data_IF_651267459722
#
_entry.id   IF_651267459722
#
_cell.length_a   1.000
_cell.length_b   1.000
_cell.length_c   1.000
_cell.angle_alpha   90.00
_cell.angle_beta   90.00
_cell.angle_gamma   90.00
#
_symmetry.space_group_name_H-M   'P 1'
#
loop_
_entity.id
_entity.type
_entity.pdbx_description
1 polymer ?
#
# COMPACT_ATOMS: atom_id res chain seq x y z
N UNK A 1 31.46 -30.14 -19.03
CA UNK A 1 30.67 -28.94 -18.86
C UNK A 1 29.22 -29.68 -19.51
N UNK A 2 28.54 -29.73 -18.68
CA UNK A 2 27.06 -30.45 -19.35
C UNK A 2 26.17 -28.92 -19.01
N UNK A 3 25.76 -28.70 -20.75
CA UNK A 3 24.37 -27.50 -20.83
C UNK A 3 22.95 -28.36 -20.31
N UNK A 4 22.18 -27.64 -19.57
CA UNK A 4 21.41 -28.26 -19.01
C UNK A 4 20.50 -27.50 -20.16
N UNK A 5 19.80 -28.67 -20.85
CA UNK A 5 18.87 -27.66 -22.09
C UNK A 5 17.24 -27.73 -21.00
N UNK A 6 16.72 -26.82 -20.47
CA UNK A 6 15.76 -26.60 -20.13
C UNK A 6 14.66 -27.00 -20.30
N UNK A 7 14.27 -28.20 -19.59
CA UNK A 7 13.09 -29.31 -19.60
C UNK A 7 11.70 -28.45 -19.89
N UNK A 8 10.77 -29.20 -20.19
CA UNK A 8 9.40 -28.75 -19.75
C UNK A 8 9.50 -28.72 -18.27
N UNK A 9 8.38 -28.01 -17.82
CA UNK A 9 8.11 -27.07 -16.85
C UNK A 9 6.80 -28.57 -16.26
N UNK A 10 7.20 -29.27 -15.26
CA UNK A 10 6.61 -30.16 -14.99
C UNK A 10 6.04 -29.72 -13.67
N UNK A 11 4.75 -29.44 -13.76
CA UNK A 11 3.70 -29.12 -12.31
C UNK A 11 3.03 -30.37 -11.54
N UNK A 12 3.64 -30.54 -10.41
CA UNK A 12 3.51 -32.28 -10.23
C UNK A 12 1.77 -32.36 -9.08
N UNK A 13 1.67 -31.20 -9.24
CA UNK A 13 0.41 -30.59 -8.56
C UNK A 13 -0.21 -28.91 -8.51
N UNK A 14 -1.51 -28.61 -9.01
CA UNK A 14 -1.94 -27.57 -8.63
C UNK A 14 -2.83 -27.55 -7.59
N UNK A 15 -2.66 -27.40 -6.26
CA UNK A 15 -3.74 -27.82 -5.16
C UNK A 15 -4.28 -26.27 -5.23
N UNK A 16 -5.64 -26.79 -5.24
CA UNK A 16 -6.70 -24.76 -5.51
C UNK A 16 -5.63 -24.57 -3.79
N UNK A 17 -6.01 -23.37 -3.62
CA UNK A 17 -5.83 -22.56 -2.56
C UNK A 17 -6.81 -22.99 -1.33
N UNK A 18 -8.42 -23.50 -1.70
CA UNK A 18 -9.16 -24.07 -0.73
C UNK A 18 -8.78 -24.61 -0.03
N UNK A 19 -7.71 -25.98 -0.70
CA UNK A 19 -7.30 -27.35 -0.22
C UNK A 19 -5.91 -27.11 0.19
N UNK A 20 -5.08 -25.88 0.51
CA UNK A 20 -4.30 -25.29 1.10
C UNK A 20 -4.63 -24.57 2.45
N UNK A 21 -5.81 -24.16 2.32
CA UNK A 21 -6.44 -23.57 3.48
C UNK A 21 -6.57 -24.18 4.92
N UNK A 22 -5.89 -23.93 5.86
CA UNK A 22 -5.59 -23.99 7.28
C UNK A 22 -6.65 -22.69 7.89
N UNK A 23 -7.66 -22.24 7.41
CA UNK A 23 -8.31 -21.28 8.07
C UNK A 23 -8.56 -21.32 9.05
N UNK A 24 -9.69 -19.96 9.16
CA UNK A 24 -10.10 -20.08 10.09
C UNK A 24 -11.94 -20.80 9.86
N UNK A 25 -12.57 -21.87 10.76
CA UNK A 25 -13.74 -22.38 10.28
C UNK A 25 -14.77 -21.15 10.14
N UNK A 26 -14.74 -20.11 11.18
CA UNK A 26 -15.58 -19.14 10.82
C UNK A 26 -15.78 -18.46 9.52
N UNK A 27 -14.44 -18.26 9.18
CA UNK A 27 -14.29 -17.54 7.19
C UNK A 27 -15.02 -18.88 6.73
N UNK A 28 -14.86 -19.97 6.14
CA UNK A 28 -15.54 -21.58 5.82
C UNK A 28 -17.02 -21.33 5.83
N UNK A 29 -17.32 -21.62 6.96
CA UNK A 29 -19.01 -21.23 7.52
C UNK A 29 -19.63 -20.08 6.99
N UNK A 30 -18.72 -19.04 6.97
CA UNK A 30 -19.30 -17.91 6.07
C UNK A 30 -19.73 -17.75 4.89
N UNK A 31 -19.10 -18.34 4.46
CA UNK A 31 -18.68 -18.34 2.82
C UNK A 31 -19.55 -19.77 2.63
N UNK A 32 -20.24 -20.35 3.21
CA UNK A 32 -20.57 -21.60 2.91
C UNK A 32 -21.89 -21.27 3.35
N UNK A 33 -22.38 -20.12 3.77
CA UNK A 33 -23.71 -19.03 4.44
C UNK A 33 -24.59 -20.04 5.56
N UNK A 34 -23.70 -20.51 6.41
CA UNK A 34 -23.97 -20.90 7.57
C UNK A 34 -24.54 -20.07 8.94
N UNK A 35 -25.76 -20.52 9.25
CA UNK A 35 -26.75 -19.23 10.01
C UNK A 35 -25.90 -18.99 11.08
N UNK A 36 -25.05 -20.01 11.83
CA UNK A 36 -24.62 -19.40 13.30
C UNK A 36 -23.08 -18.33 12.88
N UNK A 37 -22.79 -18.44 11.26
CA UNK A 37 -21.50 -17.84 11.35
C UNK A 37 -21.80 -16.18 10.56
N UNK A 38 -23.43 -16.44 10.07
CA UNK A 38 -24.06 -15.13 8.85
C UNK A 38 -24.30 -13.86 10.12
N UNK A 39 -25.02 -14.85 11.35
CA UNK A 39 -25.41 -13.85 12.55
C UNK A 39 -24.04 -13.07 13.34
N UNK A 40 -23.03 -13.18 13.18
CA UNK A 40 -21.53 -12.23 13.09
C UNK A 40 -21.55 -11.27 12.55
N UNK A 41 -21.81 -11.46 11.43
CA UNK A 41 -21.40 -10.62 9.88
C UNK A 41 -22.99 -10.46 9.32
N UNK A 42 -23.76 -9.68 10.37
CA UNK A 42 -25.17 -8.96 9.64
C UNK A 42 -24.55 -7.69 8.88
N UNK A 43 -25.33 -7.21 8.13
CA UNK A 43 -25.10 -6.00 7.10
C UNK A 43 -26.30 -4.97 7.81
N UNK A 44 -25.41 -3.91 8.82
CA UNK A 44 -26.06 -3.25 9.45
C UNK A 44 -26.53 -1.84 8.66
N UNK A 45 -27.19 -0.97 8.82
CA UNK A 45 -27.47 0.34 8.21
C UNK A 45 -26.74 0.91 9.81
N UNK A 46 -26.03 2.00 9.54
CA UNK A 46 -25.31 2.75 10.55
C UNK A 46 -25.63 4.23 9.96
N UNK A 47 -25.47 5.52 10.73
CA UNK A 47 -25.63 6.79 10.90
C UNK A 47 -24.50 7.13 11.03
N UNK A 48 -23.47 8.06 10.10
CA UNK A 48 -22.28 8.68 11.01
C UNK A 48 -22.80 9.98 10.68
N UNK A 49 -22.03 10.73 11.68
CA UNK A 49 -22.80 11.82 11.93
C UNK A 49 -21.50 12.90 11.42
N UNK A 50 -20.60 12.42 10.96
CA UNK A 50 -18.96 13.14 10.01
C UNK A 50 -19.76 14.32 9.15
N UNK A 51 -19.14 14.96 9.23
CA UNK A 51 -19.40 15.76 8.02
C UNK A 51 -18.43 15.38 6.81
N UNK A 52 -19.14 15.15 5.74
CA UNK A 52 -18.70 14.74 4.47
C UNK A 52 -17.68 16.35 3.89
N UNK A 53 -18.56 16.84 3.69
CA UNK A 53 -17.71 18.14 3.27
C UNK A 53 -16.61 18.51 4.28
N UNK A 54 -16.16 18.65 5.04
CA UNK A 54 -14.97 18.59 6.17
C UNK A 54 -14.11 17.58 5.53
N UNK A 55 -14.69 16.39 6.02
CA UNK A 55 -13.22 15.23 5.78
C UNK A 55 -13.16 15.51 4.33
N UNK A 56 -13.78 15.82 2.70
CA UNK A 56 -13.80 15.71 1.89
C UNK A 56 -12.74 16.99 1.52
N UNK A 57 -12.65 18.31 2.26
CA UNK A 57 -11.66 19.57 2.16
C UNK A 57 -10.07 18.80 3.10
N UNK A 58 -10.26 18.02 4.46
CA UNK A 58 -9.00 17.58 4.57
C UNK A 58 -8.54 16.63 3.85
N UNK A 59 -9.40 15.97 3.25
CA UNK A 59 -8.43 15.11 2.34
C UNK A 59 -8.09 15.11 1.02
N UNK A 60 -8.50 16.09 0.70
CA UNK A 60 -8.21 17.27 -0.55
C UNK A 60 -7.30 17.83 -0.88
N UNK A 61 -6.51 18.38 0.68
CA UNK A 61 -5.52 19.37 1.27
C UNK A 61 -4.46 17.68 1.54
N UNK A 62 -4.67 16.91 2.17
CA UNK A 62 -3.75 16.03 2.21
C UNK A 62 -3.25 15.17 0.75
N UNK A 63 -4.44 14.74 -0.13
CA UNK A 63 -3.81 14.25 -1.75
C UNK A 63 -3.21 15.28 -2.26
N UNK A 64 -2.98 16.47 -2.05
CA UNK A 64 -2.66 17.62 -2.85
C UNK A 64 -1.08 17.72 -2.48
N UNK A 65 -0.77 17.40 -1.27
CA UNK A 65 0.66 17.23 -0.70
C UNK A 65 1.21 16.17 -1.11
N UNK A 66 0.50 15.56 -1.33
CA UNK A 66 0.94 13.75 -2.35
C UNK A 66 1.24 13.87 -3.09
N UNK A 67 0.59 14.69 -4.30
CA UNK A 67 1.05 15.14 -5.47
C UNK A 67 -0.06 14.04 -6.02
N UNK A 68 -0.95 13.49 -5.75
CA UNK A 68 -2.31 12.87 -6.21
C UNK A 68 -2.77 13.50 -7.21
N UNK A 69 -2.74 12.21 -8.57
CA UNK A 69 -3.39 12.72 -9.77
C UNK A 69 -5.23 13.05 -9.50
N UNK A 70 -5.42 13.61 -10.60
CA UNK A 70 -7.00 13.80 -10.77
C UNK A 70 -8.30 13.04 -10.39
N UNK A 71 -7.81 11.53 -11.43
CA UNK A 71 -8.51 10.69 -10.60
C UNK A 71 -9.08 10.37 -8.85
N UNK A 72 -7.81 10.68 -8.36
CA UNK A 72 -8.33 10.20 -6.79
C UNK A 72 -8.64 11.77 -6.32
N UNK A 73 -8.10 12.99 -6.49
CA UNK A 73 -8.72 14.53 -6.49
C UNK A 73 -10.43 14.40 -6.36
N UNK A 74 -10.70 13.65 -7.95
CA UNK A 74 -12.20 13.51 -8.05
C UNK A 74 -12.64 12.72 -7.14
N UNK A 75 -12.50 11.59 -6.83
CA UNK A 75 -12.87 10.30 -5.84
C UNK A 75 -13.41 11.32 -4.34
N UNK A 76 -12.51 12.12 -4.33
CA UNK A 76 -12.15 12.78 -2.83
C UNK A 76 -13.66 13.64 -2.94
N UNK A 77 -13.41 14.36 -4.09
CA UNK A 77 -14.38 15.32 -4.13
C UNK A 77 -15.94 15.08 -4.33
N UNK A 78 -16.33 13.84 -5.09
CA UNK A 78 -17.52 12.31 -4.77
C UNK A 78 -17.82 12.27 -3.34
N UNK A 79 -16.91 12.03 -2.31
CA UNK A 79 -17.25 12.09 -1.58
C UNK A 79 -17.81 12.93 -0.56
N UNK A 80 -17.54 14.24 -0.80
CA UNK A 80 -18.95 15.37 -0.29
C UNK A 80 -20.39 14.67 -0.34
N UNK A 81 -20.13 14.12 -1.27
CA UNK A 81 -21.94 13.53 -1.63
C UNK A 81 -22.28 12.39 -0.43
N UNK A 82 -22.81 12.60 0.56
CA UNK A 82 -23.57 11.82 1.49
C UNK A 82 -24.32 10.32 1.24
N UNK A 83 -24.74 10.32 -0.51
CA UNK A 83 -25.84 9.47 -1.31
C UNK A 83 -24.03 8.69 -1.94
N UNK A 84 -23.17 8.78 -1.57
CA UNK A 84 -21.64 8.45 -2.56
C UNK A 84 -21.55 6.84 -1.31
N UNK A 85 -21.59 5.86 -2.13
CA UNK A 85 -21.03 4.38 -1.37
C UNK A 85 -19.73 4.51 -1.11
N UNK A 86 -19.37 4.08 -0.19
CA UNK A 86 -17.51 3.96 0.45
C UNK A 86 -17.10 2.82 0.09
N UNK A 87 -16.57 2.11 -0.47
CA UNK A 87 -15.73 0.94 -0.32
C UNK A 87 -14.63 1.43 0.16
N UNK A 88 -14.25 0.74 1.58
CA UNK A 88 -13.01 0.92 2.44
C UNK A 88 -12.44 -0.36 2.48
N UNK A 89 -11.10 -0.75 2.74
CA UNK A 89 -10.00 -1.51 2.88
C UNK A 89 -8.95 -0.91 4.20
N UNK A 90 -8.19 -1.65 4.66
CA UNK A 90 -7.13 -1.14 5.80
C UNK A 90 -5.85 -1.94 5.84
N UNK A 91 -4.59 -1.84 6.01
CA UNK A 91 -3.77 -1.83 6.67
C UNK A 91 -2.88 -0.99 7.12
N UNK A 92 -1.95 -1.59 7.75
CA UNK A 92 -0.59 -1.09 8.31
C UNK A 92 0.30 -0.60 7.33
N UNK A 93 1.15 0.58 6.92
CA UNK A 93 1.90 0.43 6.00
C UNK A 93 3.41 -0.18 5.82
N UNK A 94 3.12 -1.41 5.61
CA UNK A 94 4.76 -2.26 5.91
C UNK A 94 5.04 -1.34 4.60
N UNK A 95 6.76 -2.46 4.79
CA UNK A 95 8.01 -1.80 4.49
C UNK A 95 7.75 -2.26 2.85
N UNK A 96 8.04 -1.38 1.65
CA UNK A 96 7.77 -1.58 0.26
C UNK A 96 6.53 -2.41 -0.10
N UNK A 97 5.55 -1.64 0.62
CA UNK A 97 3.92 -1.85 0.31
C UNK A 97 3.60 -3.00 1.51
N UNK A 98 4.55 -3.71 2.36
CA UNK A 98 4.37 -5.07 3.21
C UNK A 98 3.93 -6.28 2.27
N UNK A 99 3.17 -7.55 2.69
CA UNK A 99 2.84 -8.52 1.81
C UNK A 99 1.77 -7.67 0.95
N UNK A 100 1.86 -8.72 0.00
CA UNK A 100 1.21 -8.90 -1.41
C UNK A 100 -0.66 -8.37 -1.45
N UNK A 101 -1.02 -9.06 0.00
CA UNK A 101 -2.45 -8.85 0.49
C UNK A 101 -3.14 -7.38 0.01
N UNK A 102 -1.85 -6.47 0.64
CA UNK A 102 -1.93 -5.23 0.61
C UNK A 102 -2.56 -4.43 -0.69
N UNK A 103 -1.81 -4.93 -1.77
CA UNK A 103 -2.04 -4.81 -3.31
C UNK A 103 -3.44 -5.18 -3.56
N UNK A 104 -3.85 -6.23 -2.85
CA UNK A 104 -5.12 -6.78 -3.39
C UNK A 104 -6.24 -6.27 -2.79
N UNK A 105 -5.87 -6.02 -1.14
CA UNK A 105 -7.24 -5.51 -0.88
C UNK A 105 -7.36 -3.77 -1.79
N UNK A 106 -6.05 -3.27 -1.93
CA UNK A 106 -6.28 -1.50 -2.83
C UNK A 106 -7.56 -1.91 -3.87
N UNK A 107 -6.90 -3.18 -4.55
CA UNK A 107 -7.25 -3.47 -6.15
C UNK A 107 -8.90 -3.87 -6.02
N UNK A 108 -9.23 -4.73 -4.84
CA UNK A 108 -10.27 -5.42 -4.91
C UNK A 108 -11.64 -3.94 -3.98
N UNK A 109 -11.13 -3.22 -3.66
CA UNK A 109 -11.70 -1.89 -3.17
C UNK A 109 -11.96 -1.14 -4.28
N UNK A 110 -11.23 -0.63 -4.96
CA UNK A 110 -10.94 -0.57 -6.77
C UNK A 110 -12.08 -0.70 -7.38
N UNK A 111 -12.34 -2.26 -7.06
CA UNK A 111 -12.90 -3.18 -8.05
C UNK A 111 -14.53 -2.92 -7.93
N UNK A 112 -14.48 -2.89 -6.67
CA UNK A 112 -15.85 -2.76 -5.81
C UNK A 112 -16.24 -1.51 -5.84
N UNK A 113 -15.40 -0.38 -6.17
CA UNK A 113 -16.14 0.97 -5.73
C UNK A 113 -16.80 1.12 -7.13
N UNK A 114 -16.12 0.61 -8.40
CA UNK A 114 -16.07 0.95 -9.77
C UNK A 114 -17.58 0.34 -9.72
N UNK A 115 -17.48 -0.88 -9.13
CA UNK A 115 -18.78 -1.60 -9.93
C UNK A 115 -20.02 -0.90 -9.03
N UNK A 116 -20.47 -0.98 -8.38
CA UNK A 116 -21.17 0.28 -6.89
C UNK A 116 -21.07 1.51 -6.91
N UNK A 117 -20.72 1.91 -8.21
CA UNK A 117 -20.50 3.56 -8.24
C UNK A 117 -19.89 4.69 -6.92
N UNK A 118 -19.43 3.93 -6.34
CA UNK A 118 -18.93 4.56 -5.10
C UNK A 118 -17.34 5.04 -5.03
N UNK A 119 -16.67 5.55 -4.25
CA UNK A 119 -15.24 5.72 -3.75
C UNK A 119 -14.46 4.44 -3.07
N UNK A 120 -13.18 4.41 -3.84
CA UNK A 120 -12.67 3.05 -3.10
C UNK A 120 -11.83 4.45 -1.96
N UNK A 121 -11.56 4.07 -0.58
CA UNK A 121 -10.79 4.83 -0.03
C UNK A 121 -9.92 3.24 1.26
N UNK A 122 -8.23 3.51 0.77
CA UNK A 122 -7.38 2.88 1.55
C UNK A 122 -7.25 3.53 2.71
N UNK A 123 -7.74 3.04 3.94
CA UNK A 123 -7.15 3.25 5.87
C UNK A 123 -5.69 2.87 5.75
N UNK A 124 -5.07 3.96 5.82
CA UNK A 124 -3.29 3.40 6.66
C UNK A 124 -3.33 3.54 8.02
N UNK A 125 -3.29 2.21 8.51
CA UNK A 125 -3.04 1.82 10.13
C UNK A 125 -1.71 2.31 10.12
N UNK A 126 -1.67 3.76 10.51
CA UNK A 126 -0.62 4.32 10.57
C UNK A 126 -0.54 4.43 12.26
N UNK A 127 -1.64 4.39 13.15
CA UNK A 127 -1.30 4.84 14.54
C UNK A 127 -1.73 3.73 15.64
N UNK A 128 -1.33 2.34 14.99
CA UNK A 128 -0.33 1.43 15.31
C UNK A 128 1.05 1.90 15.75
N UNK A 129 1.64 0.48 16.57
CA UNK A 129 2.83 0.98 17.12
C UNK A 129 3.91 -0.60 17.05
N UNK A 130 2.98 -1.12 16.57
CA UNK A 130 3.44 -2.32 16.22
C UNK A 130 4.43 -2.39 14.84
N UNK A 131 6.00 -2.04 15.43
CA UNK A 131 6.87 -2.26 14.65
C UNK A 131 7.57 -3.29 13.82
N UNK A 132 7.34 -4.57 14.36
CA UNK A 132 7.62 -5.93 13.94
C UNK A 132 6.82 -6.50 13.13
N UNK A 133 5.61 -5.70 13.03
CA UNK A 133 4.58 -6.37 11.59
C UNK A 133 5.48 -5.80 10.40
N UNK A 134 5.63 -4.68 10.80
CA UNK A 134 5.70 -3.43 9.56
C UNK A 134 7.23 -3.28 9.16
N UNK A 135 8.30 -3.54 9.76
CA UNK A 135 10.20 -3.58 9.49
C UNK A 135 10.45 -3.94 8.72
N UNK A 136 9.86 -5.12 7.73
CA UNK A 136 10.60 -6.08 7.02
C UNK A 136 9.85 -6.37 5.90
N UNK A 137 10.36 -7.01 4.55
CA UNK A 137 9.69 -7.13 3.80
C UNK A 137 10.63 -8.16 3.06
N UNK A 138 9.80 -9.20 2.26
CA UNK A 138 10.62 -10.61 1.96
C UNK A 138 10.71 -9.85 0.27
N UNK A 139 12.07 -10.40 -0.35
CA UNK A 139 12.13 -10.20 -1.48
C UNK A 139 12.76 -11.24 -2.18
N UNK A 140 12.56 -11.43 -3.54
CA UNK A 140 13.00 -12.68 -4.14
C UNK A 140 14.25 -12.19 -5.49
N UNK A 141 15.34 -12.72 -5.34
CA UNK A 141 16.08 -12.27 -6.22
C UNK A 141 16.36 -12.74 -7.55
N UNK A 142 16.95 -12.69 -8.65
CA UNK A 142 17.23 -13.73 -9.85
C UNK A 142 17.64 -15.34 -9.39
N UNK A 143 18.16 -15.93 -8.89
CA UNK A 143 18.13 -17.05 -8.42
C UNK A 143 17.26 -18.20 -7.33
N UNK A 144 16.08 -16.77 -7.08
CA UNK A 144 15.08 -17.75 -6.55
C UNK A 144 15.23 -17.94 -5.16
N UNK A 145 16.25 -17.50 -4.51
CA UNK A 145 16.20 -16.56 -3.04
C UNK A 145 15.59 -16.06 -2.29
N UNK A 146 14.94 -16.29 -1.10
CA UNK A 146 14.04 -15.09 -0.46
C UNK A 146 14.88 -14.74 0.34
N UNK A 147 15.33 -13.52 0.25
CA UNK A 147 16.05 -12.06 1.22
C UNK A 147 14.92 -11.32 2.19
N UNK A 148 14.94 -10.58 3.56
CA UNK A 148 14.74 -10.05 4.02
C UNK A 148 15.00 -8.79 4.45
N UNK A 149 14.62 -7.79 3.85
CA UNK A 149 15.04 -6.35 4.10
C UNK A 149 14.21 -5.90 5.10
N UNK A 150 14.97 -4.98 5.53
CA UNK A 150 14.85 -4.55 7.39
C UNK A 150 14.91 -3.05 7.37
N UNK A 151 14.32 -2.60 8.10
CA UNK A 151 13.75 -0.72 8.34
C UNK A 151 14.89 -0.67 9.38
N UNK A 152 15.89 0.55 9.25
CA UNK A 152 16.78 0.67 9.97
C UNK A 152 16.85 0.73 11.50
N UNK A 153 15.75 -0.02 12.74
CA UNK A 153 15.64 1.04 13.70
C UNK A 153 16.83 1.01 14.38
N UNK A 154 17.39 2.32 15.62
CA UNK A 154 18.32 2.43 16.22
C UNK A 154 17.84 1.29 17.49
N UNK A 155 18.97 1.02 17.70
CA UNK A 155 18.65 -0.05 19.10
C UNK A 155 18.02 0.58 20.18
N UNK A 156 17.34 -0.19 20.79
CA UNK A 156 16.38 0.64 22.02
C UNK A 156 16.02 2.03 21.78
N UNK A 157 15.82 2.82 20.37
CA UNK A 157 14.61 3.75 20.35
C UNK A 157 13.09 3.50 20.68
N UNK A 158 12.59 4.53 21.36
CA UNK A 158 11.51 4.28 22.09
C UNK A 158 10.42 3.62 21.23
N UNK A 159 9.33 2.92 21.45
CA UNK A 159 8.39 2.84 20.52
C UNK A 159 7.23 4.26 20.01
N UNK A 160 7.13 4.22 18.91
CA UNK A 160 6.60 4.91 18.19
C UNK A 160 5.54 4.27 17.14
N UNK A 161 4.33 5.80 16.77
CA UNK A 161 3.19 5.24 15.90
C UNK A 161 4.05 5.06 14.56
N UNK A 162 3.41 3.83 13.61
CA UNK A 162 4.10 3.85 12.14
C UNK A 162 3.96 4.89 11.60
N UNK A 163 3.29 5.84 11.49
CA UNK A 163 3.22 7.15 10.96
C UNK A 163 4.09 8.04 11.01
N UNK A 164 4.82 8.46 12.21
CA UNK A 164 5.72 9.16 12.78
C UNK A 164 7.18 8.31 12.62
N UNK A 165 7.25 7.21 11.85
CA UNK A 165 8.72 6.89 11.52
C UNK A 165 9.43 7.21 10.63
N UNK A 166 10.80 7.85 10.78
CA UNK A 166 11.54 8.99 9.85
C UNK A 166 11.70 8.28 8.36
N UNK A 167 10.76 8.62 7.31
CA UNK A 167 11.43 8.11 5.82
C UNK A 167 12.44 8.57 5.46
N UNK A 168 13.96 9.44 5.68
CA UNK A 168 14.83 9.95 5.11
C UNK A 168 15.49 9.46 5.18
N UNK A 169 16.68 8.92 5.67
CA UNK A 169 17.94 8.11 5.62
C UNK A 169 17.73 6.34 5.75
N UNK A 170 16.43 6.14 6.12
CA UNK A 170 15.89 5.22 6.52
C UNK A 170 15.79 4.39 5.06
N UNK A 171 15.36 5.05 3.99
CA UNK A 171 14.96 5.00 3.43
C UNK A 171 16.03 4.44 2.10
N UNK A 172 16.59 5.64 2.19
CA UNK A 172 18.35 5.27 1.45
C UNK A 172 18.88 4.12 1.67
N UNK A 173 18.54 3.24 3.25
CA UNK A 173 19.17 1.83 4.06
C UNK A 173 18.65 0.87 2.94
N UNK A 174 17.27 1.24 3.33
CA UNK A 174 16.25 -0.08 2.70
C UNK A 174 16.46 0.08 1.16
N UNK A 175 16.85 0.61 0.38
CA UNK A 175 16.97 1.12 -1.26
C UNK A 175 18.06 0.66 -1.54
N UNK A 176 19.14 0.31 -0.40
CA UNK A 176 20.58 0.13 -0.48
C UNK A 176 20.52 -1.62 -0.67
N UNK A 177 19.48 -2.28 0.27
CA UNK A 177 19.83 -3.29 0.15
C UNK A 177 18.76 -4.00 -0.66
N UNK A 178 17.67 -3.38 -1.01
CA UNK A 178 16.55 -3.95 -2.27
C UNK A 178 16.87 -3.82 -3.41
N UNK A 179 17.69 -2.89 -3.85
CA UNK A 179 18.07 -2.19 -5.68
C UNK A 179 18.71 -3.55 -6.00
N UNK A 180 19.86 -4.10 -5.33
CA UNK A 180 20.70 -5.00 -5.79
C UNK A 180 20.08 -6.56 -6.28
N UNK A 181 18.99 -6.90 -5.58
CA UNK A 181 18.33 -8.22 -5.07
C UNK A 181 17.10 -7.82 -6.73
N UNK A 182 16.89 -7.37 -6.99
CA UNK A 182 15.73 -6.76 -8.04
C UNK A 182 16.75 -6.18 -9.37
N UNK A 183 17.64 -6.03 -9.41
CA UNK A 183 18.63 -5.53 -10.64
C UNK A 183 18.96 -6.10 -11.95
N UNK A 184 18.88 -7.70 -11.22
CA UNK A 184 19.01 -9.22 -12.23
C UNK A 184 17.66 -9.24 -12.93
N UNK A 185 16.53 -8.79 -12.49
CA UNK A 185 15.19 -9.15 -12.79
C UNK A 185 14.79 -8.74 -14.38
N UNK A 186 14.10 -9.38 -14.92
CA UNK A 186 13.56 -8.94 -16.30
C UNK A 186 13.23 -7.59 -16.41
N UNK A 187 12.73 -6.68 -15.13
CA UNK A 187 12.29 -5.76 -14.92
C UNK A 187 13.44 -4.59 -14.33
N UNK A 188 14.25 -5.60 -13.91
CA UNK A 188 15.14 -4.82 -12.49
C UNK A 188 16.37 -3.47 -13.45
N UNK A 189 16.37 -3.45 -14.28
CA UNK A 189 17.33 -2.84 -15.23
C UNK A 189 16.58 -1.92 -15.93
N UNK A 190 16.90 -0.35 -15.74
CA UNK A 190 16.42 0.86 -16.86
C UNK A 190 17.21 0.50 -18.32
N UNK A 191 17.15 -0.36 -18.76
CA UNK A 191 17.59 -0.87 -20.37
C UNK A 191 16.92 -1.65 -20.98
N UNK A 192 15.47 -1.40 -21.14
CA UNK A 192 14.23 -2.13 -21.93
C UNK A 192 14.00 -0.42 -22.98
N UNK A 193 14.07 -0.43 -24.10
CA UNK A 193 13.97 0.36 -25.32
C UNK A 193 12.29 1.03 -25.29
N UNK A 194 11.89 1.55 -24.09
CA UNK A 194 10.39 2.17 -24.10
C UNK A 194 10.64 3.25 -24.08
N UNK A 195 10.06 4.24 -24.95
CA UNK A 195 10.10 5.57 -24.68
C UNK A 195 10.08 6.32 -23.30
N UNK A 196 10.40 6.88 -22.63
CA UNK A 196 10.41 7.38 -21.44
C UNK A 196 8.73 8.16 -20.83
N UNK A 197 8.17 7.11 -20.26
CA UNK A 197 6.68 8.13 -19.88
C UNK A 197 6.92 9.08 -19.44
N UNK A 198 6.43 10.17 -20.21
CA UNK A 198 6.57 11.17 -19.34
C UNK A 198 7.83 11.72 -18.30
N UNK A 199 9.22 12.24 -18.55
CA UNK A 199 10.21 12.64 -18.08
C UNK A 199 9.49 13.20 -16.62
N UNK A 200 8.85 13.56 -16.50
CA UNK A 200 8.04 13.99 -15.27
C UNK A 200 7.71 13.06 -14.01
N UNK A 201 7.13 11.60 -14.27
CA UNK A 201 6.69 10.71 -13.90
C UNK A 201 8.63 9.55 -13.30
N UNK A 202 9.26 10.24 -14.22
CA UNK A 202 10.56 9.44 -14.10
C UNK A 202 10.90 9.97 -12.93
N UNK A 203 10.65 11.37 -12.08
CA UNK A 203 11.61 11.91 -11.41
C UNK A 203 10.65 11.74 -9.86
N UNK A 204 9.45 10.86 -10.14
CA UNK A 204 8.55 10.03 -8.64
C UNK A 204 8.41 8.65 -8.75
N UNK A 205 9.79 7.87 -8.81
CA UNK A 205 9.44 6.04 -8.97
C UNK A 205 8.27 5.63 -7.57
N UNK A 206 7.74 6.35 -6.36
CA UNK A 206 7.44 5.87 -5.14
C UNK A 206 5.75 6.65 -5.36
N UNK A 207 5.25 6.21 -5.85
CA UNK A 207 4.00 7.02 -5.48
C UNK A 207 3.09 5.87 -4.78
N UNK A 208 3.47 5.05 -4.06
CA UNK A 208 2.81 4.48 -3.22
C UNK A 208 3.47 4.23 -1.95
N UNK A 209 4.68 4.60 -1.88
CA UNK A 209 5.19 4.98 -0.16
C UNK A 209 5.62 6.16 -0.15
N UNK A 210 5.52 7.36 -1.06
CA UNK A 210 5.99 8.91 -0.80
C UNK A 210 4.23 9.01 0.70
N UNK A 211 3.38 8.35 0.05
CA UNK A 211 1.52 9.18 0.53
C UNK A 211 2.14 8.70 2.19
N UNK A 212 2.93 8.06 2.81
CA UNK A 212 3.09 7.59 4.47
C UNK A 212 3.59 7.96 4.98
N UNK A 213 4.94 8.98 4.74
CA UNK A 213 5.66 9.15 6.19
C UNK A 213 6.88 10.51 5.63
N UNK A 214 6.24 11.67 5.34
CA UNK A 214 6.81 12.65 5.59
C UNK A 214 6.17 14.13 5.84
N UNK A 215 6.25 14.85 6.83
CA UNK A 215 5.71 16.23 6.47
C UNK A 215 6.84 17.29 6.71
N UNK A 216 6.97 17.91 5.77
CA UNK A 216 7.90 19.09 4.89
C UNK A 216 9.17 18.92 4.60
N UNK A 217 10.08 19.68 3.68
CA UNK A 217 9.87 21.38 3.83
C UNK A 217 10.90 21.55 2.36
N UNK A 218 9.77 22.30 2.17
CA UNK A 218 10.52 23.27 0.59
C UNK A 218 10.73 24.60 1.53
N UNK A 219 12.02 25.38 1.89
CA UNK A 219 12.32 26.85 2.27
C UNK A 219 11.69 27.57 1.13
N UNK A 220 10.26 28.55 1.35
CA UNK A 220 10.28 29.44 0.48
C UNK A 220 11.15 30.65 0.96
N UNK A 221 11.52 31.21 0.19
CA UNK A 221 12.49 32.01 0.12
C UNK A 221 12.34 33.16 1.01
N UNK A 222 13.71 33.71 1.70
CA UNK A 222 13.63 34.83 2.45
C UNK A 222 12.63 35.99 1.68
N UNK A 223 11.45 36.72 1.72
CA UNK A 223 10.76 38.04 1.59
C UNK A 223 9.87 38.60 2.70
N UNK A 224 10.91 39.88 2.94
CA UNK A 224 10.86 40.43 3.37
C UNK A 224 9.82 41.38 4.28
N UNK A 225 9.10 40.50 5.67
CA UNK A 225 7.92 40.71 6.00
C UNK A 225 8.20 42.39 6.52
N UNK A 226 8.19 43.87 7.00
CA UNK A 226 8.37 44.50 7.59
C UNK A 226 7.24 44.54 8.44
N UNK A 227 7.55 44.53 9.89
CA UNK A 227 6.81 45.54 11.23
C UNK A 227 5.89 46.49 10.93
N UNK A 228 4.31 46.54 11.05
CA UNK A 228 3.88 47.85 12.08
C UNK A 228 2.91 46.57 12.83
#
# INVERSE_FOLDING_TARGET
>A
MVEATPGPLHVLACVPLAAVHRGNTLLADLQAGAPAATEFFTAGAGTSHADRTDLSEILLNQQARFGAGEAALANVRRLANPATPVVTVGQQPGLLTGPLYTVYKAITAISLARRHGGVPVFWVGADDDDRAEIDHCGLWDAHETLHTIHYPFDAGAPSMLVGDLPAGDAAEVVLAQALPLLRDLPHGGGGGSHPPRDADRQRRPWHVVRAVAQPSLHPLGAGTLRSA
#
